data_IF_243876755137
#
_entry.id   IF_243876755137
#
_cell.length_a   1.000
_cell.length_b   1.000
_cell.length_c   1.000
_cell.angle_alpha   90.00
_cell.angle_beta   90.00
_cell.angle_gamma   90.00
#
_symmetry.space_group_name_H-M   'P 1'
#
loop_
_entity.id
_entity.type
_entity.pdbx_description
1 polymer ?
#
# COMPACT_ATOMS: atom_id res chain seq x y z
N UNK A 1 4.83 18.43 10.42
CA UNK A 1 5.01 19.31 9.87
C UNK A 1 4.46 20.93 11.28
N UNK A 2 5.71 21.63 11.12
CA UNK A 2 5.54 22.55 12.26
C UNK A 2 5.15 23.54 12.11
N UNK A 3 4.05 24.04 11.29
CA UNK A 3 3.53 25.31 10.89
C UNK A 3 3.28 26.06 12.48
N UNK A 4 3.28 26.04 13.55
CA UNK A 4 3.08 26.17 15.03
C UNK A 4 4.48 27.16 14.71
N UNK A 5 5.56 27.25 14.29
CA UNK A 5 6.89 27.77 14.51
C UNK A 5 7.09 28.68 13.73
N UNK A 6 5.99 28.69 12.27
CA UNK A 6 6.06 29.72 11.34
C UNK A 6 5.23 31.24 11.92
N UNK A 7 6.38 31.98 11.77
CA UNK A 7 5.97 33.33 12.13
C UNK A 7 6.78 34.49 10.88
N UNK A 8 5.90 35.90 11.37
CA UNK A 8 6.26 36.86 10.29
C UNK A 8 7.96 37.20 10.46
N UNK A 9 8.54 36.78 11.56
CA UNK A 9 10.06 37.40 12.18
C UNK A 9 10.89 36.42 11.76
N UNK A 10 10.39 34.69 11.38
CA UNK A 10 10.95 33.74 11.41
C UNK A 10 9.89 33.06 10.31
N UNK A 11 9.47 33.10 8.65
CA UNK A 11 9.13 32.40 8.24
C UNK A 11 9.33 31.12 7.83
N UNK A 12 8.52 29.92 8.18
CA UNK A 12 9.16 28.82 7.89
C UNK A 12 8.94 28.20 6.33
N UNK A 13 9.79 28.07 5.44
CA UNK A 13 10.21 28.12 4.20
C UNK A 13 9.49 26.35 3.82
N UNK A 14 10.23 25.41 5.35
CA UNK A 14 9.90 24.08 4.98
C UNK A 14 8.56 23.91 5.24
N UNK A 15 7.59 24.66 5.69
CA UNK A 15 6.48 24.06 5.85
C UNK A 15 5.72 24.80 4.56
N UNK A 16 6.22 25.43 4.28
CA UNK A 16 5.51 26.02 2.58
C UNK A 16 5.69 25.26 1.42
N UNK A 17 7.50 24.62 1.65
CA UNK A 17 7.63 23.57 0.40
C UNK A 17 7.07 21.97 0.94
N UNK A 18 6.50 22.18 1.89
CA UNK A 18 6.00 20.77 2.88
C UNK A 18 4.62 20.41 2.01
N UNK A 19 4.14 21.73 1.96
CA UNK A 19 2.39 22.24 1.23
C UNK A 19 2.45 22.23 -0.11
N UNK A 20 2.96 22.76 -0.53
CA UNK A 20 3.31 22.24 -2.59
C UNK A 20 4.22 20.76 -2.49
N UNK A 21 5.29 20.88 -2.14
CA UNK A 21 5.60 19.15 -2.51
C UNK A 21 5.11 17.96 -2.56
N UNK A 22 4.60 17.84 -1.07
CA UNK A 22 3.89 16.46 -0.60
C UNK A 22 2.29 16.57 -1.10
N UNK A 23 1.53 17.49 -0.64
CA UNK A 23 0.33 17.76 -0.45
C UNK A 23 -0.95 18.19 -1.26
N UNK A 24 -0.16 19.20 -2.20
CA UNK A 24 -0.62 20.13 -3.17
C UNK A 24 0.03 19.46 -5.11
N UNK A 25 0.86 20.30 -5.36
CA UNK A 25 0.82 20.47 -6.67
C UNK A 25 2.00 19.81 -7.02
N UNK A 26 3.10 19.17 -6.17
CA UNK A 26 4.05 18.34 -6.12
C UNK A 26 5.52 19.05 -6.46
N UNK A 27 6.52 18.54 -6.04
CA UNK A 27 7.62 19.55 -6.83
C UNK A 27 7.49 19.77 -8.37
N UNK A 28 7.62 18.74 -9.25
CA UNK A 28 7.91 18.92 -10.53
C UNK A 28 9.34 18.64 -10.99
N UNK A 29 10.01 18.67 -12.18
CA UNK A 29 11.19 18.54 -12.70
C UNK A 29 11.88 20.37 -12.57
N UNK A 30 13.08 20.39 -12.26
CA UNK A 30 14.08 21.60 -11.80
C UNK A 30 14.48 22.45 -13.55
N UNK A 31 13.65 23.31 -13.33
CA UNK A 31 14.04 24.05 -14.57
C UNK A 31 15.01 25.13 -14.56
N UNK A 32 15.06 25.86 -13.43
CA UNK A 32 16.65 26.64 -13.25
C UNK A 32 17.27 26.95 -11.53
N UNK A 33 17.90 27.38 -11.37
CA UNK A 33 18.53 27.87 -9.92
C UNK A 33 16.69 28.30 -9.13
N UNK A 34 16.37 27.37 -8.05
CA UNK A 34 15.26 27.69 -7.48
C UNK A 34 13.96 27.76 -8.50
N UNK A 35 13.94 27.23 -9.67
CA UNK A 35 12.80 27.25 -10.38
C UNK A 35 12.48 25.62 -10.72
N UNK A 36 11.41 25.48 -10.34
CA UNK A 36 10.63 23.91 -10.72
C UNK A 36 9.43 24.21 -11.41
N UNK A 37 9.15 23.27 -12.38
CA UNK A 37 8.32 23.04 -13.15
C UNK A 37 6.66 24.02 -12.87
N UNK A 38 6.22 23.45 -11.49
CA UNK A 38 5.29 23.92 -10.36
C UNK A 38 5.00 25.13 -9.78
N UNK A 39 6.83 25.46 -9.25
CA UNK A 39 6.72 26.24 -8.66
C UNK A 39 8.20 26.99 -8.30
N UNK A 40 8.47 28.11 -7.77
CA UNK A 40 9.65 28.79 -7.57
C UNK A 40 9.83 29.01 -6.05
N UNK A 41 11.48 29.08 -5.89
CA UNK A 41 11.71 29.33 -4.04
C UNK A 41 11.20 30.47 -3.89
N UNK A 42 10.72 31.47 -4.81
CA UNK A 42 10.12 32.84 -4.52
C UNK A 42 8.18 32.57 -3.63
N UNK A 43 7.60 31.48 -4.29
CA UNK A 43 6.55 31.42 -4.14
C UNK A 43 6.68 30.41 -2.73
N UNK A 44 8.10 29.86 -2.31
CA UNK A 44 8.05 28.95 -1.04
C UNK A 44 7.81 30.27 -0.03
N UNK A 45 8.69 31.10 0.04
CA UNK A 45 8.95 32.27 0.92
C UNK A 45 8.01 32.88 0.96
N UNK A 46 7.11 33.27 -0.44
CA UNK A 46 5.86 34.30 -0.05
C UNK A 46 4.32 33.15 0.48
N UNK A 47 4.35 32.20 0.16
CA UNK A 47 3.65 31.00 1.03
C UNK A 47 4.27 31.07 2.95
N UNK A 48 5.12 30.78 2.97
CA UNK A 48 5.65 31.26 4.07
C UNK A 48 5.38 32.15 4.87
N UNK A 49 5.51 33.30 4.32
CA UNK A 49 4.61 34.34 4.99
C UNK A 49 3.25 34.33 5.15
N UNK A 50 2.63 33.72 4.22
CA UNK A 50 1.23 33.94 3.97
C UNK A 50 0.65 33.02 5.00
N UNK A 51 1.18 31.88 5.22
CA UNK A 51 0.84 30.76 6.07
C UNK A 51 1.21 30.83 7.65
N UNK A 52 1.79 32.35 7.80
CA UNK A 52 2.79 32.68 9.15
C UNK A 52 1.15 32.93 10.59
N UNK A 53 1.53 32.84 11.67
CA UNK A 53 0.80 33.58 12.55
C UNK A 53 -0.16 31.89 13.24
N UNK A 54 -0.36 31.06 13.09
CA UNK A 54 -0.63 30.24 13.53
C UNK A 54 0.49 29.35 14.83
N UNK A 55 -0.20 28.73 15.54
CA UNK A 55 0.14 28.55 16.86
C UNK A 55 -0.97 27.32 17.38
N UNK A 56 -0.11 26.15 18.22
CA UNK A 56 -1.03 25.13 19.04
C UNK A 56 -1.15 25.61 20.51
N UNK A 57 -2.42 25.91 20.75
CA UNK A 57 -2.58 25.52 22.04
C UNK A 57 -4.16 24.89 22.81
N UNK A 58 -3.27 24.34 23.90
CA UNK A 58 -4.05 22.92 24.08
C UNK A 58 -4.49 21.98 23.03
N UNK A 59 -3.43 21.61 22.46
CA UNK A 59 -3.45 21.00 21.56
C UNK A 59 -4.65 21.11 20.03
N UNK A 60 -4.91 22.49 20.17
CA UNK A 60 -5.72 23.02 18.77
C UNK A 60 -4.95 23.97 18.07
N UNK A 61 -4.95 24.47 16.94
CA UNK A 61 -4.54 25.36 15.65
C UNK A 61 -5.13 26.79 16.71
N UNK A 62 -4.22 27.96 16.80
CA UNK A 62 -4.55 29.12 17.16
C UNK A 62 -3.99 30.23 16.48
N UNK A 63 -5.25 31.15 15.99
CA UNK A 63 -3.86 32.18 14.91
C UNK A 63 -3.53 33.19 16.10
N UNK A 64 -2.86 34.10 15.59
CA UNK A 64 -2.52 35.16 16.08
C UNK A 64 -1.90 36.24 14.91
N UNK A 65 -2.78 37.39 15.28
CA UNK A 65 -2.46 38.19 14.31
C UNK A 65 -1.21 38.94 14.55
N UNK A 66 -0.81 39.19 15.85
CA UNK A 66 1.24 40.10 15.84
C UNK A 66 1.96 39.11 15.31
N UNK A 67 1.33 37.68 14.84
CA UNK A 67 2.69 36.44 14.54
C UNK A 67 2.92 35.97 13.28
N UNK A 68 2.09 37.17 12.45
CA UNK A 68 1.40 37.20 11.04
C UNK A 68 1.87 38.13 10.57
N UNK A 69 2.57 37.47 9.59
CA UNK A 69 3.29 38.75 8.70
C UNK A 69 1.75 39.58 7.74
N UNK A 70 2.01 40.58 7.88
CA UNK A 70 0.86 41.88 6.80
C UNK A 70 0.78 42.37 5.61
N UNK A 71 2.54 42.09 5.39
CA UNK A 71 2.55 42.57 4.10
C UNK A 71 1.58 41.83 3.42
N UNK A 72 2.03 42.39 1.51
CA UNK A 72 0.93 41.88 0.38
C UNK A 72 1.84 40.74 0.46
N UNK A 73 1.83 39.56 -0.62
CA UNK A 73 2.85 38.40 -0.97
C UNK A 73 2.50 38.46 -2.60
N UNK A 74 3.51 38.34 -3.03
CA UNK A 74 3.56 38.24 -4.53
C UNK A 74 4.05 36.97 -4.95
N UNK A 75 2.82 35.87 -5.53
CA UNK A 75 3.95 34.63 -6.29
C UNK A 75 4.36 35.20 -7.27
N UNK A 76 5.15 33.77 -7.83
CA UNK A 76 5.97 34.10 -9.35
C UNK A 76 4.82 33.63 -10.45
N UNK A 77 5.74 33.45 -11.42
CA UNK A 77 4.94 33.39 -13.00
C UNK A 77 4.39 31.80 -12.86
N UNK A 78 4.71 31.46 -12.04
CA UNK A 78 4.11 29.76 -12.05
C UNK A 78 3.05 29.36 -11.54
N UNK A 79 2.49 30.45 -10.99
CA UNK A 79 1.11 30.69 -10.13
C UNK A 79 0.52 32.10 -10.78
N UNK A 80 1.11 32.41 -12.00
CA UNK A 80 0.44 33.89 -13.23
C UNK A 80 0.56 34.96 -12.24
N UNK A 81 1.91 34.91 -11.25
CA UNK A 81 2.05 36.75 -10.19
C UNK A 81 1.17 37.00 -9.46
N UNK A 82 0.17 35.62 -9.23
CA UNK A 82 -1.16 35.92 -8.37
C UNK A 82 -0.55 36.76 -6.74
N UNK A 83 -1.45 37.56 -6.46
CA UNK A 83 -1.37 38.31 -5.13
C UNK A 83 -2.31 38.04 -3.75
N UNK A 84 -1.90 37.61 -3.06
CA UNK A 84 -2.41 37.47 -1.79
C UNK A 84 -2.13 38.34 -0.75
N UNK A 85 -3.63 38.97 -0.35
CA UNK A 85 -4.02 40.14 0.46
C UNK A 85 -3.99 39.40 1.61
N UNK A 86 -3.82 40.46 2.60
CA UNK A 86 -3.84 40.15 3.76
C UNK A 86 -5.12 39.95 4.41
N UNK A 87 -5.35 38.26 4.88
CA UNK A 87 -6.72 38.05 5.38
C UNK A 87 -7.00 37.82 6.87
N UNK A 88 -5.70 38.06 7.40
CA UNK A 88 -5.75 37.71 8.81
C UNK A 88 -5.41 36.61 9.38
N UNK A 89 -6.49 35.82 9.86
CA UNK A 89 -7.17 34.11 10.36
C UNK A 89 -7.08 33.70 8.89
N UNK A 90 -8.25 34.82 8.05
CA UNK A 90 -8.86 33.65 6.60
C UNK A 90 -7.67 33.60 5.54
N UNK A 91 -6.15 34.27 5.32
CA UNK A 91 -5.21 34.55 4.61
C UNK A 91 -4.77 33.07 4.17
N UNK A 92 -4.81 31.53 4.96
CA UNK A 92 -4.72 30.40 4.53
C UNK A 92 -5.86 29.44 3.58
N UNK A 93 -7.11 30.73 3.11
CA UNK A 93 -7.82 29.93 2.50
C UNK A 93 -7.63 30.57 1.21
N UNK A 94 -7.01 31.75 0.95
CA UNK A 94 -6.79 31.98 -0.22
C UNK A 94 -5.49 31.59 -0.69
N UNK A 95 -4.15 31.26 0.15
CA UNK A 95 -3.49 30.18 -0.10
C UNK A 95 -4.03 29.09 -1.06
N UNK A 96 -4.83 28.61 -0.13
CA UNK A 96 -5.19 27.06 -0.37
C UNK A 96 -5.99 26.99 -1.80
N UNK A 97 -6.66 28.41 -1.69
CA UNK A 97 -7.66 28.65 -3.06
C UNK A 97 -6.85 28.83 -4.49
N UNK A 98 -5.54 29.58 -4.11
CA UNK A 98 -4.97 30.04 -5.63
C UNK A 98 -3.81 28.52 -5.90
N UNK A 99 -3.36 27.57 -5.04
CA UNK A 99 -2.90 26.66 -5.00
C UNK A 99 -3.60 25.60 -5.90
N UNK A 100 -4.98 25.39 -5.41
CA UNK A 100 -5.79 24.79 -6.21
C UNK A 100 -6.21 25.10 -7.52
N UNK A 101 -6.13 26.47 -7.38
CA UNK A 101 -6.40 26.75 -9.27
C UNK A 101 -5.59 26.37 -9.92
N UNK A 102 -4.31 25.78 -9.63
CA UNK A 102 -3.52 24.74 -10.70
C UNK A 102 -3.97 23.69 -10.85
N UNK A 103 -4.43 23.40 -12.38
CA UNK A 103 -5.00 21.96 -12.95
C UNK A 103 -3.69 20.86 -12.26
N UNK A 104 -2.50 21.16 -11.89
CA UNK A 104 -1.21 20.25 -12.21
C UNK A 104 -1.70 19.69 -10.28
N UNK A 105 -2.18 20.30 -9.56
CA UNK A 105 -2.80 20.14 -8.48
C UNK A 105 -3.72 18.19 -8.39
N UNK A 106 -4.39 18.36 -9.03
CA UNK A 106 -5.44 17.32 -9.68
C UNK A 106 -4.44 15.99 -10.44
N UNK A 107 -3.79 16.24 -11.05
CA UNK A 107 -2.90 15.42 -11.84
C UNK A 107 -1.99 14.83 -10.21
N UNK A 108 -1.65 15.68 -9.70
CA UNK A 108 -0.41 15.23 -8.86
C UNK A 108 -1.26 14.69 -7.93
N UNK A 109 -2.70 14.71 -7.32
CA UNK A 109 -3.41 13.65 -6.29
C UNK A 109 -2.99 12.49 -7.51
N UNK A 110 -3.71 12.70 -8.53
CA UNK A 110 -3.89 11.22 -9.51
C UNK A 110 -3.18 10.46 -9.61
N UNK A 111 -1.87 10.92 -9.55
CA UNK A 111 -0.71 10.37 -10.08
C UNK A 111 0.10 9.52 -8.74
N UNK A 112 -0.24 10.29 -7.73
CA UNK A 112 -0.45 9.41 -6.15
C UNK A 112 -1.11 8.61 -5.67
N UNK A 113 -2.55 8.14 -6.13
CA UNK A 113 -3.42 7.54 -6.31
C UNK A 113 -2.97 5.98 -7.39
N UNK A 114 -2.46 6.60 -8.38
CA UNK A 114 -2.38 5.76 -9.43
C UNK A 114 -0.98 4.81 -9.23
N UNK A 115 0.12 5.33 -8.10
CA UNK A 115 1.37 4.91 -7.77
C UNK A 115 0.96 3.96 -6.58
N UNK A 116 -0.52 4.31 -6.21
CA UNK A 116 -0.22 3.55 -4.44
C UNK A 116 -1.49 1.80 -5.21
N UNK A 117 -2.65 2.63 -5.87
CA UNK A 117 -3.06 1.31 -6.60
C UNK A 117 -2.97 0.60 -7.47
N UNK A 118 -1.68 1.24 -8.76
CA UNK A 118 -1.64 0.43 -10.22
C UNK A 118 -0.25 0.31 -10.08
N UNK A 119 0.74 1.48 -10.81
CA UNK A 119 2.39 1.17 -10.73
C UNK A 119 2.91 2.85 -10.75
N UNK A 120 4.48 2.33 -10.16
CA UNK A 120 4.67 3.95 -9.99
C UNK A 120 5.71 4.31 -11.44
N UNK A 121 5.34 3.48 -11.97
CA UNK A 121 5.51 3.89 -13.59
C UNK A 121 5.24 4.45 -15.09
N UNK A 122 4.74 6.12 -15.02
CA UNK A 122 3.58 6.38 -15.02
C UNK A 122 4.41 6.82 -16.35
N UNK A 123 3.95 6.45 -17.89
CA UNK A 123 4.56 7.14 -19.04
C UNK A 123 3.22 8.30 -19.49
N UNK A 124 4.08 8.46 -20.61
CA UNK A 124 3.42 9.99 -21.38
C UNK A 124 1.46 9.58 -21.61
N UNK A 125 1.74 8.47 -22.44
CA UNK A 125 0.26 7.37 -22.24
C UNK A 125 -0.36 7.48 -21.05
N UNK A 126 -0.15 6.62 -19.87
CA UNK A 126 -1.23 6.69 -19.08
C UNK A 126 -1.28 8.26 -18.36
N UNK A 127 -0.42 8.98 -18.71
CA UNK A 127 -0.47 10.49 -17.97
C UNK A 127 -1.75 11.21 -19.02
N UNK A 128 -1.52 11.14 -20.43
CA UNK A 128 -3.02 11.69 -21.32
C UNK A 128 -4.23 10.68 -21.22
N UNK A 129 -3.84 9.56 -20.81
CA UNK A 129 -5.37 8.73 -21.07
C UNK A 129 -5.89 8.61 -19.62
N UNK A 130 -5.24 7.80 -18.43
CA UNK A 130 -5.73 7.84 -17.51
C UNK A 130 -5.48 8.93 -16.18
N UNK A 131 -4.71 9.88 -16.22
CA UNK A 131 -4.04 10.64 -15.26
C UNK A 131 -4.92 11.92 -15.42
N UNK A 132 -5.20 12.13 -16.68
CA UNK A 132 -5.44 13.92 -17.32
C UNK A 132 -7.26 13.55 -16.75
N UNK A 133 -7.54 12.36 -17.34
CA UNK A 133 -8.92 12.51 -17.00
C UNK A 133 -9.53 11.96 -15.77
N UNK A 134 -8.61 11.43 -14.70
CA UNK A 134 -8.85 11.34 -13.37
C UNK A 134 -8.71 12.87 -12.98
N UNK A 135 -8.19 13.18 -12.90
CA UNK A 135 -7.54 15.02 -12.45
C UNK A 135 -8.76 15.22 -12.98
N UNK A 136 -9.57 15.70 -14.15
CA UNK A 136 -11.02 16.31 -14.42
C UNK A 136 -11.61 16.09 -13.78
N UNK A 137 -11.85 14.82 -14.00
CA UNK A 137 -13.07 14.27 -12.57
C UNK A 137 -12.98 14.86 -11.43
N UNK A 138 -11.51 15.16 -10.57
CA UNK A 138 -11.51 15.16 -9.62
C UNK A 138 -11.79 16.53 -9.34
N UNK A 139 -11.39 17.94 -10.36
CA UNK A 139 -11.75 18.68 -10.61
C UNK A 139 -13.09 19.35 -10.84
N UNK A 140 -14.33 18.53 -11.71
CA UNK A 140 -15.48 18.71 -12.17
C UNK A 140 -16.48 18.64 -10.23
N UNK A 141 -15.48 17.65 -9.41
CA UNK A 141 -16.05 17.21 -8.18
C UNK A 141 -15.90 18.10 -6.86
N UNK A 142 -15.34 18.93 -7.04
CA UNK A 142 -14.83 20.10 -5.99
C UNK A 142 -13.62 18.84 -5.35
N UNK A 143 -12.39 18.45 -6.09
CA UNK A 143 -12.03 17.18 -5.08
C UNK A 143 -12.00 16.35 -4.30
N UNK A 144 -13.38 16.19 -4.10
CA UNK A 144 -14.50 14.92 -3.91
C UNK A 144 -13.10 13.67 -4.63
N UNK A 145 -12.18 12.68 -3.66
CA UNK A 145 -11.60 11.56 -4.15
C UNK A 145 -12.09 10.10 -4.85
N UNK A 146 -13.46 10.27 -4.59
CA UNK A 146 -14.13 8.80 -4.59
C UNK A 146 -14.85 8.41 -5.77
N UNK A 147 -15.20 9.86 -6.58
CA UNK A 147 -15.39 9.55 -8.24
C UNK A 147 -14.20 9.19 -9.34
N UNK A 148 -12.92 10.24 -8.94
CA UNK A 148 -12.01 9.44 -9.31
C UNK A 148 -11.11 8.51 -8.89
N UNK A 149 -11.34 7.60 -8.23
CA UNK A 149 -10.81 6.48 -7.70
C UNK A 149 -11.31 5.45 -8.19
N UNK A 150 -13.22 5.99 -8.26
CA UNK A 150 -13.82 5.18 -8.94
C UNK A 150 -13.73 4.70 -10.18
N UNK A 151 -13.44 6.18 -10.76
CA UNK A 151 -13.54 5.71 -12.42
C UNK A 151 -11.74 4.93 -12.69
N UNK A 152 -10.64 5.10 -11.85
CA UNK A 152 -9.52 4.14 -11.81
C UNK A 152 -10.06 2.46 -11.60
N UNK A 153 -10.50 2.25 -10.24
CA UNK A 153 -10.68 0.79 -9.86
C UNK A 153 -11.82 0.20 -11.07
N UNK A 154 -12.55 0.83 -11.70
CA UNK A 154 -13.40 -0.09 -12.66
C UNK A 154 -13.40 -0.09 -13.84
N UNK A 155 -12.02 1.03 -14.59
CA UNK A 155 -11.18 1.25 -15.73
C UNK A 155 -10.81 -0.18 -16.24
N UNK A 156 -10.98 -0.74 -17.58
CA UNK A 156 -10.48 -1.85 -18.63
C UNK A 156 -8.50 -1.77 -17.56
N UNK A 157 -8.29 -0.52 -17.99
CA UNK A 157 -6.71 -0.05 -17.41
C UNK A 157 -6.42 -0.75 -15.85
N UNK A 158 -6.78 -0.92 -15.66
CA UNK A 158 -6.76 -1.20 -13.83
C UNK A 158 -6.84 -3.01 -14.41
N UNK A 159 -7.74 -3.33 -14.97
CA UNK A 159 -7.51 -4.74 -14.93
C UNK A 159 -6.85 -5.33 -16.13
N UNK A 160 -5.91 -4.66 -16.63
CA UNK A 160 -4.78 -4.92 -17.59
C UNK A 160 -3.76 -6.10 -17.28
N UNK A 161 -3.66 -7.03 -18.12
CA UNK A 161 -2.21 -8.16 -17.90
C UNK A 161 -1.04 -7.13 -17.10
N UNK A 162 -0.73 -6.16 -17.92
CA UNK A 162 0.33 -5.75 -17.74
C UNK A 162 0.65 -4.74 -16.32
N UNK A 163 -0.94 -4.84 -15.43
CA UNK A 163 -1.05 -3.91 -14.20
C UNK A 163 -0.47 -5.48 -13.34
N UNK A 164 -0.84 -6.52 -13.29
CA UNK A 164 -0.80 -7.45 -12.49
C UNK A 164 0.43 -8.15 -12.23
N UNK A 165 0.74 -7.83 -10.90
CA UNK A 165 2.20 -8.31 -10.40
C UNK A 165 3.13 -7.28 -10.69
N UNK A 166 2.72 -6.25 -10.78
CA UNK A 166 3.57 -4.87 -11.12
C UNK A 166 4.05 -4.15 -9.55
N UNK A 167 3.57 -4.14 -8.81
CA UNK A 167 3.86 -3.75 -7.08
C UNK A 167 4.38 -4.89 -6.65
N UNK A 168 5.54 -4.63 -5.59
CA UNK A 168 5.73 -5.58 -4.54
C UNK A 168 4.57 -5.00 -3.44
N UNK A 169 3.93 -6.37 -2.89
CA UNK A 169 2.70 -6.28 -1.83
C UNK A 169 3.76 -5.12 -1.00
N UNK A 170 3.50 -4.53 -0.07
CA UNK A 170 3.70 -4.13 1.30
C UNK A 170 3.85 -5.17 2.20
N UNK A 171 4.40 -4.96 3.71
CA UNK A 171 4.59 -5.84 4.66
C UNK A 171 2.80 -6.43 5.37
N UNK A 172 2.36 -5.13 5.11
CA UNK A 172 0.43 -5.39 5.37
C UNK A 172 -0.19 -6.44 4.12
N UNK A 173 0.17 -6.19 3.11
CA UNK A 173 -0.79 -6.82 2.02
C UNK A 173 -0.27 -8.27 1.38
N UNK A 174 1.28 -7.96 2.04
CA UNK A 174 1.36 -9.56 2.03
C UNK A 174 1.48 -10.70 2.84
N UNK A 175 0.86 -10.28 4.55
CA UNK A 175 0.72 -10.91 5.41
C UNK A 175 -0.76 -11.24 5.62
N UNK A 176 -1.92 -9.65 5.31
CA UNK A 176 -3.03 -9.59 5.20
C UNK A 176 -3.56 -10.97 4.07
N UNK A 177 -3.10 -10.64 2.77
CA UNK A 177 -3.45 -11.69 1.66
C UNK A 177 -3.30 -12.65 2.01
N UNK A 178 -2.46 -13.36 2.28
CA UNK A 178 -2.11 -15.06 2.87
C UNK A 178 -2.49 -15.44 3.83
N UNK A 179 -3.53 -14.46 4.72
CA UNK A 179 -4.25 -14.80 5.80
C UNK A 179 -5.91 -14.50 5.11
N UNK A 180 -5.79 -14.39 4.89
CA UNK A 180 -7.43 -13.47 3.98
C UNK A 180 -7.47 -14.84 3.29
N UNK A 181 -6.80 -15.38 2.18
CA UNK A 181 -6.83 -16.10 1.35
C UNK A 181 -7.04 -17.70 1.86
N UNK A 182 -6.41 -17.62 2.70
CA UNK A 182 -5.99 -18.96 3.32
C UNK A 182 -7.00 -19.00 4.47
N UNK A 183 -8.07 -18.24 4.18
CA UNK A 183 -9.14 -18.51 5.43
C UNK A 183 -8.97 -18.81 6.78
N UNK A 184 -7.75 -18.15 7.63
CA UNK A 184 -7.67 -17.86 8.60
C UNK A 184 -8.35 -17.36 9.87
N UNK A 185 -8.69 -18.26 10.80
CA UNK A 185 -9.83 -17.98 11.81
C UNK A 185 -9.47 -16.63 12.43
N UNK A 186 -10.22 -15.82 12.55
CA UNK A 186 -10.34 -14.89 13.47
C UNK A 186 -10.91 -15.12 14.47
N UNK A 187 -10.22 -14.63 15.79
CA UNK A 187 -10.94 -14.69 17.33
C UNK A 187 -12.40 -14.01 17.52
N UNK A 188 -13.10 -14.75 18.22
CA UNK A 188 -14.48 -13.54 18.32
C UNK A 188 -14.72 -12.57 19.18
N UNK A 189 -13.58 -13.06 20.07
CA UNK A 189 -13.49 -12.13 21.81
C UNK A 189 -12.75 -10.76 20.84
N UNK A 190 -13.33 -9.81 21.48
CA UNK A 190 -12.96 -8.39 21.02
C UNK A 190 -11.45 -7.97 21.55
N UNK A 191 -11.21 -8.79 22.89
CA UNK A 191 -9.89 -8.81 23.29
C UNK A 191 -8.54 -9.75 22.81
N UNK A 192 -9.38 -10.83 22.28
CA UNK A 192 -8.46 -11.48 21.68
C UNK A 192 -8.02 -10.92 20.22
N UNK A 193 -8.72 -10.36 19.27
CA UNK A 193 -9.25 -10.09 18.42
C UNK A 193 -7.39 -8.37 18.39
N UNK A 194 -7.88 -7.51 19.75
CA UNK A 194 -6.97 -6.89 19.96
C UNK A 194 -5.07 -7.36 20.25
N UNK A 195 -5.49 -8.46 20.91
CA UNK A 195 -3.91 -9.21 21.13
C UNK A 195 -3.38 -9.58 19.67
N UNK A 196 -4.24 -10.36 18.91
CA UNK A 196 -3.91 -10.87 17.25
C UNK A 196 -3.44 -9.57 16.85
N UNK A 197 -4.31 -8.34 16.71
CA UNK A 197 -3.76 -6.68 16.35
C UNK A 197 -2.38 -6.50 16.67
N UNK A 198 -2.18 -6.45 17.61
CA UNK A 198 -1.28 -5.81 18.22
C UNK A 198 0.01 -6.80 18.29
N UNK A 199 -0.02 -8.48 18.15
CA UNK A 199 0.80 -9.21 18.17
C UNK A 199 1.36 -9.12 16.18
N UNK A 200 0.09 -9.20 15.39
CA UNK A 200 0.74 -8.62 13.67
C UNK A 200 1.60 -7.23 13.93
N UNK A 201 0.79 -6.35 14.45
CA UNK A 201 1.47 -4.84 14.11
C UNK A 201 2.70 -5.36 14.84
N UNK A 202 3.52 -5.63 15.58
CA UNK A 202 4.29 -5.67 16.39
C UNK A 202 5.62 -6.43 16.01
N UNK A 203 5.20 -7.61 15.89
CA UNK A 203 6.22 -8.76 15.30
C UNK A 203 6.13 -9.19 14.26
N UNK A 204 5.49 -8.41 12.91
CA UNK A 204 5.25 -9.01 11.54
C UNK A 204 5.30 -7.51 10.80
N UNK A 205 4.56 -6.86 11.14
CA UNK A 205 4.60 -5.37 10.48
C UNK A 205 5.73 -4.42 10.68
N UNK A 206 5.75 -4.03 11.70
CA UNK A 206 6.86 -2.97 12.69
C UNK A 206 8.13 -3.84 11.79
N UNK A 207 8.90 -5.14 11.94
CA UNK A 207 9.82 -5.93 11.83
C UNK A 207 10.25 -6.07 10.28
N UNK A 208 9.54 -5.52 9.36
CA UNK A 208 9.29 -5.37 8.01
C UNK A 208 9.21 -3.88 7.71
N UNK A 209 9.38 -3.55 8.59
CA UNK A 209 9.69 -1.61 8.27
C UNK A 209 7.83 -1.11 7.98
N UNK A 210 7.22 -1.35 8.11
CA UNK A 210 5.78 -1.05 7.93
C UNK A 210 5.03 -0.98 9.25
N UNK A 211 5.62 -0.22 10.57
CA UNK A 211 4.76 0.26 11.51
C UNK A 211 3.20 1.14 11.43
N UNK A 212 2.06 0.35 11.37
CA UNK A 212 1.11 0.71 11.20
C UNK A 212 0.94 2.11 12.05
N UNK A 213 0.86 2.26 12.91
CA UNK A 213 0.61 3.46 14.10
C UNK A 213 2.30 4.27 14.19
N UNK A 214 2.64 4.44 13.30
CA UNK A 214 3.77 4.55 13.60
C UNK A 214 4.69 5.11 12.07
N UNK A 215 4.03 5.97 11.12
CA UNK A 215 4.35 6.34 9.85
C UNK A 215 5.87 7.25 9.78
N UNK A 216 6.67 6.97 9.01
CA UNK A 216 7.97 7.29 9.32
C UNK A 216 8.13 8.66 9.39
N UNK A 217 7.37 9.68 8.12
CA UNK A 217 7.18 10.66 7.88
C UNK A 217 6.41 11.37 7.58
N UNK A 218 6.28 12.32 7.73
CA UNK A 218 4.89 12.83 6.83
C UNK A 218 4.74 12.86 5.40
N UNK A 219 5.69 12.12 4.18
CA UNK A 219 5.87 11.80 3.13
C UNK A 219 5.31 10.35 3.37
N UNK A 220 4.62 9.73 4.49
CA UNK A 220 4.67 8.24 4.54
C UNK A 220 5.62 7.15 4.22
N UNK A 221 5.67 6.48 3.78
CA UNK A 221 6.31 5.61 3.29
C UNK A 221 7.50 5.52 2.22
N UNK A 222 8.76 5.73 2.58
CA UNK A 222 9.42 5.37 0.80
C UNK A 222 8.87 4.84 -0.20
N UNK A 223 8.22 3.76 0.08
CA UNK A 223 8.20 3.04 -0.93
C UNK A 223 7.19 3.44 -2.09
N UNK A 224 6.32 4.73 -1.70
CA UNK A 224 5.24 5.15 -2.17
C UNK A 224 5.32 6.48 -3.24
N UNK A 225 7.14 6.85 -2.58
CA UNK A 225 7.37 8.15 -3.28
C UNK A 225 8.77 8.24 -3.41
N UNK A 226 9.73 7.81 -3.10
CA UNK A 226 11.20 7.70 -3.40
C UNK A 226 11.49 7.26 -4.40
N UNK A 227 11.94 8.06 -5.32
CA UNK A 227 12.39 7.52 -7.03
C UNK A 227 13.93 7.46 -6.54
N UNK A 228 14.42 6.05 -6.97
CA UNK A 228 14.22 5.48 -8.60
C UNK A 228 13.45 4.26 -7.63
N UNK A 229 13.73 3.75 -6.31
CA UNK A 229 13.58 2.77 -5.69
C UNK A 229 11.99 1.86 -5.38
N UNK A 230 11.16 3.03 -4.81
CA UNK A 230 9.80 2.84 -4.71
C UNK A 230 9.90 1.32 -4.34
N UNK A 231 8.74 0.76 -4.32
CA UNK A 231 7.89 -0.74 -3.98
C UNK A 231 9.69 -1.53 -3.34
N UNK A 232 10.48 -1.63 -4.32
CA UNK A 232 11.50 -2.28 -4.00
C UNK A 232 12.32 -2.08 -2.51
N UNK A 233 11.40 -0.65 -1.83
CA UNK A 233 12.27 -0.48 -0.37
C UNK A 233 11.72 -1.65 0.69
N UNK A 234 10.14 -2.49 0.56
CA UNK A 234 10.19 -3.62 1.30
C UNK A 234 11.04 -4.77 0.76
N UNK A 235 11.62 -5.46 -0.09
CA UNK A 235 12.88 -6.15 0.12
C UNK A 235 13.92 -5.63 0.28
N UNK A 236 14.31 -6.43 1.35
CA UNK A 236 15.74 -6.19 1.39
C UNK A 236 16.69 -8.06 2.14
N UNK A 237 17.72 -8.17 2.40
CA UNK A 237 18.65 -8.79 2.76
C UNK A 237 17.81 -9.15 4.29
N UNK A 238 17.77 -8.05 5.12
CA UNK A 238 16.46 -8.34 6.27
C UNK A 238 15.14 -8.68 5.80
N UNK A 239 14.37 -7.83 5.56
CA UNK A 239 13.18 -8.45 5.67
C UNK A 239 12.38 -9.67 4.59
N UNK A 240 13.30 -10.17 3.79
CA UNK A 240 13.11 -10.71 3.08
C UNK A 240 13.42 -12.21 3.80
N UNK A 241 14.22 -12.66 4.66
CA UNK A 241 14.12 -13.81 5.42
C UNK A 241 12.87 -13.90 6.54
N UNK A 242 12.40 -12.80 6.94
CA UNK A 242 11.27 -12.22 7.89
C UNK A 242 10.09 -12.70 7.50
N UNK A 243 9.48 -12.37 6.01
CA UNK A 243 8.63 -12.62 4.86
C UNK A 243 8.39 -14.58 5.24
N UNK A 244 9.58 -14.86 5.13
CA UNK A 244 9.74 -16.35 4.73
C UNK A 244 8.96 -17.12 6.45
N UNK A 245 10.08 -16.20 7.17
CA UNK A 245 9.40 -16.74 8.93
C UNK A 245 7.72 -16.45 9.58
N UNK A 246 7.36 -15.76 8.80
CA UNK A 246 5.87 -15.26 8.59
C UNK A 246 5.10 -16.08 8.17
N UNK A 247 5.28 -16.89 6.46
CA UNK A 247 4.74 -17.66 5.35
C UNK A 247 4.93 -18.96 6.36
N UNK A 248 6.42 -19.63 7.40
CA UNK A 248 6.28 -20.33 7.84
C UNK A 248 5.44 -20.80 9.19
N UNK A 249 5.17 -19.25 9.78
CA UNK A 249 4.61 -18.99 11.00
C UNK A 249 2.61 -19.10 11.03
N UNK A 250 2.33 -18.95 9.81
CA UNK A 250 1.42 -18.88 9.39
C UNK A 250 0.55 -20.33 8.80
N UNK A 251 1.67 -20.87 8.13
CA UNK A 251 1.07 -22.45 7.48
C UNK A 251 1.08 -22.93 8.70
N UNK A 252 2.52 -23.10 9.54
CA UNK A 252 2.66 -24.09 10.50
C UNK A 252 1.46 -23.93 11.78
N UNK A 253 0.39 -22.61 12.06
CA UNK A 253 -0.44 -22.23 12.49
C UNK A 253 0.69 -21.92 14.37
N UNK A 254 1.52 -21.35 14.07
CA UNK A 254 2.89 -20.85 15.29
C UNK A 254 2.16 -19.86 15.96
N UNK A 255 1.59 -19.12 15.18
CA UNK A 255 0.84 -17.31 15.66
C UNK A 255 0.18 -17.96 16.95
N UNK A 256 0.16 -17.88 18.45
CA UNK A 256 -0.64 -18.23 19.43
C UNK A 256 -1.16 -16.77 20.55
N UNK A 257 -2.66 -16.68 20.38
CA UNK A 257 -3.35 -15.78 21.26
C UNK A 257 -3.81 -16.11 22.39
N UNK A 258 -3.21 -16.16 23.51
CA UNK A 258 -3.85 -17.68 24.36
C UNK A 258 -3.98 -19.06 24.39
N UNK A 259 -5.34 -19.46 23.62
CA UNK A 259 -5.19 -21.07 23.16
C UNK A 259 -5.23 -20.87 22.08
N UNK A 260 -6.19 -20.04 21.21
CA UNK A 260 -6.05 -19.36 19.92
C UNK A 260 -5.00 -19.45 19.10
N UNK A 261 -4.83 -20.43 18.02
CA UNK A 261 -3.58 -20.55 16.75
C UNK A 261 -4.26 -20.31 15.70
N UNK A 262 -3.37 -19.32 15.79
CA UNK A 262 -3.58 -18.38 13.63
C UNK A 262 -2.87 -18.81 12.80
N UNK A 263 -3.38 -18.80 12.04
CA UNK A 263 -2.94 -19.65 10.87
C UNK A 263 -3.87 -19.83 9.55
N UNK A 264 -3.29 -20.57 8.32
CA UNK A 264 -3.70 -21.07 7.22
C UNK A 264 -4.70 -22.18 7.93
N UNK A 265 -5.83 -22.59 7.28
CA UNK A 265 -6.91 -23.78 7.76
C UNK A 265 -7.01 -24.28 6.13
N UNK A 266 -6.28 -25.27 5.54
CA UNK A 266 -5.83 -25.54 4.11
C UNK A 266 -6.71 -26.39 4.15
N UNK A 267 -6.94 -27.69 5.00
CA UNK A 267 -8.08 -28.71 5.19
C UNK A 267 -9.70 -27.82 4.36
N UNK A 268 -9.93 -27.14 4.98
CA UNK A 268 -11.20 -26.14 4.74
C UNK A 268 -11.06 -25.06 3.72
N UNK A 269 -9.84 -25.10 3.03
CA UNK A 269 -9.82 -24.06 1.71
C UNK A 269 -9.79 -25.30 0.89
N UNK A 270 -9.31 -26.26 0.64
CA UNK A 270 -9.29 -27.33 -0.07
C UNK A 270 -10.74 -28.06 -0.43
N UNK A 271 -11.34 -27.98 0.71
CA UNK A 271 -12.53 -28.78 0.59
C UNK A 271 -13.84 -27.52 -0.05
N UNK A 272 -13.07 -25.90 -0.80
CA UNK A 272 -14.43 -25.51 -1.08
C UNK A 272 -13.87 -25.70 -2.83
N UNK A 273 -12.78 -26.23 -3.37
CA UNK A 273 -12.06 -26.54 -4.54
C UNK A 273 -13.16 -27.54 -5.51
N UNK A 274 -12.77 -27.08 -6.74
CA UNK A 274 -13.50 -28.71 -7.66
C UNK A 274 -12.32 -29.33 -7.86
N UNK A 275 -12.72 -30.76 -7.26
CA UNK A 275 -11.90 -31.89 -7.96
C UNK A 275 -10.42 -31.97 -6.87
N UNK A 276 -10.60 -31.40 -5.42
CA UNK A 276 -9.59 -31.30 -4.86
C UNK A 276 -8.30 -32.69 -4.83
N UNK A 277 -9.42 -34.11 -5.21
CA UNK A 277 -8.97 -35.21 -5.15
C UNK A 277 -7.71 -35.58 -6.58
N UNK A 278 -8.16 -34.86 -7.15
CA UNK A 278 -7.21 -34.98 -8.51
C UNK A 278 -5.48 -33.69 -7.74
N UNK A 279 -4.11 -34.18 -7.85
CA UNK A 279 -2.94 -33.56 -7.81
C UNK A 279 -3.13 -32.48 -8.80
N UNK A 280 -3.33 -32.35 -9.92
CA UNK A 280 -3.01 -31.29 -11.11
C UNK A 280 -4.34 -30.09 -10.75
N UNK A 281 -5.79 -30.56 -10.69
CA UNK A 281 -6.46 -29.53 -10.56
C UNK A 281 -6.40 -28.60 -8.98
N UNK A 282 -5.84 -29.42 -8.05
CA UNK A 282 -5.52 -29.22 -7.12
C UNK A 282 -4.65 -27.81 -6.99
N UNK A 283 -3.53 -28.33 -7.35
CA UNK A 283 -2.05 -27.41 -7.58
C UNK A 283 -2.34 -26.01 -8.19
N UNK A 284 -2.87 -26.60 -9.67
CA UNK A 284 -3.81 -25.68 -10.23
C UNK A 284 -4.86 -24.15 -9.36
N UNK A 285 -5.73 -24.63 -8.83
CA UNK A 285 -6.56 -24.30 -8.31
C UNK A 285 -5.95 -23.58 -6.76
N UNK A 286 -4.60 -23.82 -6.53
CA UNK A 286 -3.73 -23.25 -5.22
C UNK A 286 -2.93 -21.74 -5.98
N UNK A 287 -2.59 -22.56 -7.12
CA UNK A 287 -1.75 -21.33 -7.70
C UNK A 287 -2.53 -20.19 -8.20
N UNK A 288 -3.40 -20.31 -8.91
CA UNK A 288 -4.66 -19.61 -9.47
C UNK A 288 -4.48 -18.53 -8.34
N UNK A 289 -5.28 -19.61 -7.51
CA UNK A 289 -5.45 -18.67 -5.57
C UNK A 289 -4.83 -17.54 -5.08
N UNK A 290 -3.27 -17.76 -4.86
CA UNK A 290 -2.45 -17.32 -4.32
C UNK A 290 -1.35 -16.33 -5.17
N UNK A 291 -0.91 -16.57 -6.48
CA UNK A 291 -0.16 -16.08 -7.38
C UNK A 291 -0.74 -15.15 -8.40
N UNK A 292 -0.52 -14.22 -8.74
CA UNK A 292 -0.53 -13.20 -10.04
C UNK A 292 -0.67 -13.77 -11.20
N UNK A 293 0.58 -14.54 -11.20
CA UNK A 293 0.89 -15.17 -12.51
C UNK A 293 0.59 -17.04 -12.36
N UNK A 294 0.61 -17.29 -13.25
CA UNK A 294 0.49 -18.82 -13.36
C UNK A 294 1.56 -19.29 -13.88
N UNK A 295 2.39 -20.98 -13.25
CA UNK A 295 3.57 -21.01 -13.04
C UNK A 295 3.93 -21.82 -14.51
N UNK A 296 5.01 -22.37 -14.77
CA UNK A 296 5.73 -23.08 -15.89
C UNK A 296 5.31 -24.55 -15.48
N UNK A 297 5.20 -25.50 -16.46
CA UNK A 297 4.90 -26.53 -16.41
C UNK A 297 5.99 -27.19 -15.65
N UNK A 298 7.62 -26.92 -15.77
CA UNK A 298 8.08 -27.37 -14.84
C UNK A 298 8.05 -26.95 -13.48
N UNK A 299 7.68 -25.88 -13.60
CA UNK A 299 7.14 -25.59 -11.68
C UNK A 299 6.21 -26.25 -11.23
N UNK A 300 4.91 -26.36 -12.13
CA UNK A 300 3.81 -27.15 -11.62
C UNK A 300 4.34 -28.87 -11.66
N UNK A 301 5.15 -29.29 -12.38
CA UNK A 301 5.71 -30.80 -12.38
C UNK A 301 6.53 -31.10 -10.92
N UNK A 302 7.40 -30.04 -10.82
CA UNK A 302 8.16 -29.80 -9.24
C UNK A 302 7.17 -29.57 -8.23
N UNK A 303 6.30 -28.95 -8.48
CA UNK A 303 5.23 -28.93 -6.83
C UNK A 303 4.98 -29.99 -6.67
N UNK A 304 4.35 -30.86 -7.94
CA UNK A 304 3.43 -32.05 -7.75
C UNK A 304 4.53 -33.30 -7.37
N UNK A 305 5.69 -33.51 -8.19
CA UNK A 305 6.80 -34.75 -8.06
C UNK A 305 7.62 -34.84 -6.61
N UNK A 306 7.72 -33.37 -6.29
CA UNK A 306 9.04 -33.11 -5.63
C UNK A 306 8.65 -32.92 -4.11
N UNK A 307 7.44 -32.20 -4.01
CA UNK A 307 6.94 -31.43 -2.62
C UNK A 307 5.65 -32.06 -2.28
N UNK A 308 4.43 -32.28 -3.61
CA UNK A 308 3.02 -32.59 -2.85
C UNK A 308 3.26 -34.82 -2.27
N UNK A 309 3.74 -35.29 -3.38
CA UNK A 309 3.66 -36.56 -3.54
C UNK A 309 5.19 -36.80 -3.82
N UNK A 310 6.85 -36.50 -2.74
CA UNK A 310 8.11 -36.95 -3.50
C UNK A 310 7.88 -38.61 -3.82
N UNK A 311 8.65 -38.42 -5.15
CA UNK A 311 8.78 -40.11 -5.90
C UNK A 311 7.77 -41.11 -5.88
N UNK A 312 6.22 -40.32 -5.56
CA UNK A 312 5.02 -41.22 -5.65
C UNK A 312 4.23 -40.84 -6.94
N UNK A 313 3.34 -42.01 -7.28
CA UNK A 313 2.87 -41.60 -8.55
C UNK A 313 1.27 -40.75 -7.96
N UNK A 314 0.72 -39.95 -8.66
CA UNK A 314 -0.27 -39.44 -8.98
C UNK A 314 -1.40 -40.04 -7.48
N UNK A 315 -1.94 -41.12 -8.24
CA UNK A 315 -2.93 -41.81 -7.31
C UNK A 315 -2.87 -42.00 -6.27
N UNK A 316 -1.90 -41.52 -4.98
CA UNK A 316 -1.32 -41.20 -3.87
C UNK A 316 -2.36 -40.40 -3.14
N UNK A 317 -1.97 -39.14 -3.87
CA UNK A 317 -2.53 -38.15 -3.45
C UNK A 317 -4.54 -38.13 -3.29
N UNK A 318 -4.76 -39.05 -4.46
CA UNK A 318 -6.49 -39.08 -4.61
C UNK A 318 -6.26 -40.26 -3.66
N UNK A 319 -6.01 -41.40 -3.19
CA UNK A 319 -6.55 -42.52 -2.43
C UNK A 319 -6.18 -41.38 -0.80
N UNK A 320 -5.06 -41.07 -0.92
CA UNK A 320 -5.38 -40.49 0.81
C UNK A 320 -5.85 -39.03 1.60
N UNK A 321 -6.29 -38.43 0.08
CA UNK A 321 -7.76 -37.37 0.23
C UNK A 321 -8.77 -38.03 0.44
N UNK A 322 -8.95 -39.06 0.10
CA UNK A 322 -10.65 -39.84 -0.03
C UNK A 322 -10.56 -40.55 1.53
N UNK A 323 -9.43 -41.41 1.99
CA UNK A 323 -9.60 -41.61 3.03
C UNK A 323 -9.24 -40.78 4.19
N UNK A 324 -9.07 -39.42 4.08
CA UNK A 324 -9.76 -38.43 4.75
C UNK A 324 -10.88 -38.40 4.73
N UNK A 325 -11.56 -37.88 3.69
CA UNK A 325 -13.07 -37.46 3.54
C UNK A 325 -13.54 -38.52 4.28
N UNK A 326 -13.39 -40.01 3.64
CA UNK A 326 -14.37 -40.82 4.36
C UNK A 326 -14.25 -40.54 6.30
N UNK A 327 -13.18 -40.50 6.63
CA UNK A 327 -13.19 -39.85 8.06
C UNK A 327 -12.23 -38.99 8.85
N UNK A 328 -13.16 -37.84 8.48
CA UNK A 328 -12.39 -36.41 8.67
C UNK A 328 -11.70 -36.51 10.54
N UNK A 329 -12.49 -37.21 11.27
CA UNK A 329 -12.31 -37.18 12.85
C UNK A 329 -10.97 -37.93 13.05
N UNK A 330 -10.46 -38.40 11.95
CA UNK A 330 -9.27 -39.49 11.83
C UNK A 330 -7.78 -38.40 11.85
N UNK A 331 -7.56 -37.89 13.52
CA UNK A 331 -6.24 -36.91 13.37
C UNK A 331 -5.09 -37.41 12.24
N UNK A 332 -4.76 -38.40 12.00
CA UNK A 332 -3.61 -39.33 11.78
C UNK A 332 -3.90 -39.10 10.09
N UNK A 333 -4.93 -39.59 9.34
CA UNK A 333 -5.27 -38.94 8.03
C UNK A 333 -5.56 -37.37 7.93
N UNK A 334 -6.08 -37.07 8.87
CA UNK A 334 -6.28 -35.05 8.42
C UNK A 334 -4.56 -34.79 8.78
N UNK A 335 -3.63 -35.25 9.65
CA UNK A 335 -2.36 -34.76 9.69
C UNK A 335 -1.90 -34.78 8.02
N UNK A 336 -1.88 -36.16 7.99
CA UNK A 336 -1.18 -36.96 7.20
C UNK A 336 -1.33 -35.85 5.24
N UNK A 337 -2.35 -35.74 5.39
CA UNK A 337 -2.89 -34.49 3.83
C UNK A 337 -2.86 -33.41 4.47
N UNK A 338 -2.71 -32.57 5.36
CA UNK A 338 -2.59 -31.69 5.95
C UNK A 338 -1.01 -30.98 6.02
N UNK A 339 -0.21 -31.91 6.21
CA UNK A 339 1.36 -31.67 6.15
C UNK A 339 1.87 -32.03 4.57
N UNK A 340 1.09 -32.38 3.35
CA UNK A 340 1.26 -32.14 2.40
C UNK A 340 1.28 -31.09 1.88
N UNK A 341 0.16 -30.24 2.16
CA UNK A 341 -0.35 -28.92 1.76
C UNK A 341 0.42 -28.02 2.05
N UNK A 342 0.60 -28.43 3.84
CA UNK A 342 1.59 -26.97 4.49
C UNK A 342 3.18 -27.44 3.36
N UNK A 343 3.43 -28.30 3.24
CA UNK A 343 5.00 -28.20 2.35
C UNK A 343 4.57 -27.81 1.16
N UNK A 344 3.54 -27.67 0.01
CA UNK A 344 2.58 -27.37 -0.88
C UNK A 344 3.01 -25.68 -1.05
N UNK A 345 2.02 -25.46 0.19
CA UNK A 345 1.80 -23.98 0.73
C UNK A 345 3.34 -23.08 0.97
N UNK A 346 4.15 -24.11 1.67
CA UNK A 346 5.64 -23.22 2.17
C UNK A 346 6.26 -22.96 1.00
N UNK A 347 6.38 -23.51 -0.14
CA UNK A 347 6.91 -23.86 -1.25
C UNK A 347 6.30 -22.42 -1.92
N UNK A 348 5.25 -22.56 -2.89
CA UNK A 348 4.18 -21.24 -3.57
C UNK A 348 4.34 -20.05 -2.65
N UNK A 349 3.77 -20.04 -1.50
CA UNK A 349 3.66 -18.51 -0.94
C UNK A 349 5.09 -18.25 -0.74
N UNK A 350 6.48 -19.00 -0.40
CA UNK A 350 8.02 -18.24 -0.84
C UNK A 350 8.50 -18.19 -1.93
N UNK A 351 7.54 -18.16 -3.04
CA UNK A 351 8.21 -17.76 -4.83
C UNK A 351 7.88 -16.39 -4.95
N UNK A 352 8.33 -15.81 -5.48
CA UNK A 352 8.76 -14.56 -6.04
C UNK A 352 7.49 -13.98 -6.40
N UNK A 353 6.97 -15.07 -7.08
CA UNK A 353 5.44 -14.54 -8.02
C UNK A 353 4.64 -14.01 -6.52
N UNK A 354 4.41 -14.80 -4.99
CA UNK A 354 4.10 -14.32 -4.40
C UNK A 354 4.13 -12.91 -3.73
N UNK A 355 5.45 -12.64 -4.09
CA UNK A 355 5.70 -10.93 -3.46
C UNK A 355 5.11 -10.01 -4.17
N UNK A 356 4.66 -10.20 -5.40
CA UNK A 356 4.00 -9.32 -6.50
C UNK A 356 2.56 -9.18 -5.96
N UNK A 357 1.46 -7.93 -6.44
CA UNK A 357 0.37 -7.81 -6.06
C UNK A 357 0.01 -7.52 -7.39
#
# INVERSE_FOLDING_TARGET
>A
LNGNENTAQAPNENYAREVLELFTIGKGPLVGDGDYTNYTEQDVVELARALSGWTIRQGKAFFRNNKHDQGQKQLSHRFNNAIIENAGINEYKNVIDIIFQQDEVSRFICRQLYIWYVNYNITDDIEANIIEPMAQILRENDYVIEPALKALLMSDHFFNECNHGAMIKSPMDFTLAILKTGNGPIPDEEISKYYLSNYINRRVFNKMEQAYFFIPSVSGWKAYYQEPVFYKFWLSSVTLPLRKNVVDALVDKKVRIGDFKYGLNLLDLIAKFDHPEDPDLLLKSLTDLFLPYSLTDEQYEFLKTQVLIPGLPDYEWTVEYNDYISDPTDIAKANAVNNKLKDVCKVLLNLPENQLM
#
